data_IF_110416613117
#
_entry.id   IF_110416613117
#
_cell.length_a   1.000
_cell.length_b   1.000
_cell.length_c   1.000
_cell.angle_alpha   90.00
_cell.angle_beta   90.00
_cell.angle_gamma   90.00
#
_symmetry.space_group_name_H-M   'P 1'
#
loop_
_entity.id
_entity.type
_entity.pdbx_description
1 polymer ?
#
# COMPACT_ATOMS: atom_id res chain seq x y z
N UNK A 1 15.26 5.37 -24.04
CA UNK A 1 14.63 5.43 -23.70
C UNK A 1 13.91 5.24 -23.37
N UNK A 2 13.52 5.11 -23.22
CA UNK A 2 12.90 4.80 -22.82
C UNK A 2 12.68 4.77 -22.31
N UNK A 3 12.23 5.06 -22.21
CA UNK A 3 11.43 5.25 -21.51
C UNK A 3 10.73 4.80 -21.03
N UNK A 4 10.92 5.52 -21.69
CA UNK A 4 10.34 4.81 -21.32
C UNK A 4 9.71 4.39 -20.90
N UNK A 5 9.80 4.28 -20.75
CA UNK A 5 9.58 3.69 -20.40
C UNK A 5 8.70 3.14 -19.68
N UNK A 6 9.16 2.90 -19.68
CA UNK A 6 8.56 2.58 -19.06
C UNK A 6 7.45 2.07 -18.81
N UNK A 7 7.42 1.92 -19.34
CA UNK A 7 6.37 1.80 -18.13
C UNK A 7 5.33 0.94 -18.09
N UNK A 8 4.44 0.51 -19.39
CA UNK A 8 3.84 -0.07 -19.47
C UNK A 8 4.94 -2.21 -19.30
N UNK A 9 6.20 -1.80 -19.21
CA UNK A 9 6.75 -2.52 -19.31
C UNK A 9 7.13 -3.02 -17.66
N UNK A 10 6.82 -1.87 -17.16
CA UNK A 10 6.93 -1.72 -15.65
C UNK A 10 5.99 -2.51 -14.83
N UNK A 11 4.63 -2.89 -15.50
CA UNK A 11 3.49 -3.73 -15.25
C UNK A 11 4.35 -5.01 -14.04
N UNK A 12 4.23 -4.84 -12.98
CA UNK A 12 4.90 -5.67 -12.00
C UNK A 12 3.45 -6.47 -10.95
N UNK A 13 3.09 -8.01 -10.82
CA UNK A 13 1.84 -8.21 -9.81
C UNK A 13 3.24 -8.81 -8.76
N UNK A 14 2.51 -8.37 -7.53
CA UNK A 14 2.63 -8.28 -6.24
C UNK A 14 1.50 -9.73 -5.55
N UNK A 15 2.12 -10.69 -5.25
CA UNK A 15 1.68 -12.06 -4.37
C UNK A 15 1.32 -11.46 -2.93
N UNK A 16 0.45 -11.75 -2.66
CA UNK A 16 0.18 -11.44 -1.09
C UNK A 16 1.53 -11.28 0.13
N UNK A 17 2.18 -12.17 0.02
CA UNK A 17 3.72 -11.60 0.78
C UNK A 17 3.90 -10.53 0.50
N UNK A 18 4.48 -10.53 -0.78
CA UNK A 18 5.12 -8.94 -1.01
C UNK A 18 4.31 -7.86 -0.68
N UNK A 19 2.80 -7.95 -1.22
CA UNK A 19 1.94 -7.05 -0.86
C UNK A 19 1.98 -6.49 0.84
N UNK A 20 2.27 -7.53 1.57
CA UNK A 20 2.36 -7.09 3.05
C UNK A 20 4.08 -6.99 3.53
N UNK A 21 4.34 -7.16 2.46
CA UNK A 21 6.09 -6.90 3.50
C UNK A 21 6.09 -5.31 2.67
N UNK A 22 5.57 -4.87 1.71
CA UNK A 22 5.52 -3.44 1.05
C UNK A 22 5.01 -2.89 1.53
N UNK A 23 3.78 -2.94 2.49
CA UNK A 23 2.66 -2.10 3.26
C UNK A 23 2.98 -2.40 4.54
N UNK A 24 3.24 -3.06 5.39
CA UNK A 24 3.37 -2.94 6.08
C UNK A 24 1.92 -3.70 6.87
N UNK A 25 0.77 -4.02 6.36
CA UNK A 25 -0.22 -4.75 7.09
C UNK A 25 -0.02 -5.88 6.76
N UNK A 26 -0.79 -6.32 7.94
CA UNK A 26 -1.35 -7.99 7.85
C UNK A 26 -2.18 -8.28 6.88
N UNK A 27 -2.54 -9.34 6.73
CA UNK A 27 -2.98 -10.04 6.28
C UNK A 27 -4.81 -10.01 6.13
N UNK A 28 -5.29 -9.49 7.38
CA UNK A 28 -6.53 -9.60 7.78
C UNK A 28 -6.74 -8.12 7.61
N UNK A 29 -5.79 -7.22 7.84
CA UNK A 29 -6.07 -5.68 7.72
C UNK A 29 -6.02 -5.67 5.97
N UNK A 30 -5.41 -5.91 5.09
CA UNK A 30 -5.69 -6.03 3.82
C UNK A 30 -6.62 -6.03 3.29
N UNK A 31 -7.40 -7.59 3.45
CA UNK A 31 -8.59 -7.62 3.29
C UNK A 31 -10.09 -7.08 4.02
N UNK A 32 -9.43 -6.37 5.11
CA UNK A 32 -10.79 -5.50 5.63
C UNK A 32 -10.46 -4.33 5.23
N UNK A 33 -9.75 -3.73 4.47
CA UNK A 33 -9.37 -2.63 3.50
C UNK A 33 -10.63 -2.68 2.49
N UNK A 34 -9.80 -4.01 1.65
CA UNK A 34 -10.39 -3.74 0.83
C UNK A 34 -11.75 -4.18 0.91
N UNK A 35 -12.64 -4.60 1.60
CA UNK A 35 -13.70 -4.48 1.42
C UNK A 35 -14.13 -2.91 2.07
N UNK A 36 -13.58 -2.54 2.35
CA UNK A 36 -14.24 -1.01 2.39
C UNK A 36 -13.94 -0.26 1.32
N UNK A 37 -13.07 -0.59 0.44
CA UNK A 37 -13.13 -0.07 -0.79
C UNK A 37 -11.49 0.92 -0.35
N UNK A 38 -11.01 0.54 0.43
CA UNK A 38 -9.54 1.85 0.98
C UNK A 38 -8.29 1.04 1.04
N UNK A 39 -8.07 -0.30 -0.23
CA UNK A 39 -7.20 -0.43 -0.89
C UNK A 39 -7.23 -0.94 -2.39
N UNK A 40 -6.26 -1.27 -3.00
CA UNK A 40 -6.41 -2.08 -4.71
C UNK A 40 -7.05 -3.47 -4.18
N UNK A 41 -7.75 -3.47 -5.22
CA UNK A 41 -8.05 -4.55 -5.54
C UNK A 41 -6.89 -6.05 -6.42
N UNK A 42 -7.04 -7.06 -6.05
CA UNK A 42 -5.94 -7.81 -6.76
C UNK A 42 -6.71 -8.41 -8.07
N UNK A 43 -5.91 -8.39 -8.82
CA UNK A 43 -6.18 -9.09 -10.06
C UNK A 43 -6.17 -10.88 -10.18
N UNK A 44 -7.06 -11.69 -10.68
CA UNK A 44 -7.30 -13.01 -10.69
C UNK A 44 -6.39 -13.55 -11.90
N UNK A 45 -4.77 -14.11 -11.23
CA UNK A 45 -4.16 -14.92 -11.97
C UNK A 45 -4.34 -16.05 -12.72
N UNK A 46 -5.25 -16.87 -12.25
CA UNK A 46 -5.43 -18.20 -12.42
C UNK A 46 -6.82 -18.46 -11.30
N UNK A 47 -7.19 -19.78 -11.25
CA UNK A 47 -7.78 -20.68 -10.43
C UNK A 47 -7.27 -20.51 -8.94
N UNK A 48 -7.94 -19.76 -8.03
CA UNK A 48 -7.15 -19.67 -6.57
C UNK A 48 -5.65 -18.67 -6.78
N UNK A 49 -5.53 -18.03 -7.55
CA UNK A 49 -4.42 -17.02 -7.26
C UNK A 49 -4.55 -15.96 -7.89
N UNK A 50 -4.49 -15.01 -7.00
CA UNK A 50 -4.88 -13.58 -7.18
C UNK A 50 -3.30 -12.41 -6.93
N UNK A 51 -3.36 -11.69 -7.56
CA UNK A 51 -2.34 -10.73 -7.08
C UNK A 51 -2.44 -9.52 -7.24
N UNK A 52 -1.79 -8.45 -6.88
CA UNK A 52 -1.98 -7.04 -7.12
C UNK A 52 -0.99 -6.03 -8.01
N UNK A 53 -1.31 -5.08 -8.99
CA UNK A 53 -0.54 -4.60 -9.57
C UNK A 53 0.09 -3.56 -8.56
N UNK A 54 1.40 -3.84 -8.69
CA UNK A 54 2.39 -3.27 -7.61
C UNK A 54 2.17 -1.46 -7.88
N UNK A 55 2.18 -0.74 -9.15
CA UNK A 55 1.82 0.09 -9.07
C UNK A 55 0.53 0.84 -8.34
N UNK A 56 -0.40 -0.18 -8.61
CA UNK A 56 -1.70 0.50 -7.90
C UNK A 56 -1.39 0.39 -6.03
N UNK A 57 -0.10 -0.18 -5.75
CA UNK A 57 0.17 -0.89 -4.35
C UNK A 57 0.74 0.76 -3.79
N UNK A 58 1.66 1.13 -4.70
CA UNK A 58 2.70 1.96 -4.83
C UNK A 58 1.88 3.44 -4.49
N UNK A 59 0.49 3.57 -5.56
CA UNK A 59 -0.21 4.61 -5.37
C UNK A 59 -0.96 4.67 -4.40
N UNK A 60 -1.38 4.01 -3.94
CA UNK A 60 -2.27 3.81 -2.41
C UNK A 60 -0.83 4.12 -1.02
N UNK A 61 -0.25 3.80 -1.45
CA UNK A 61 0.71 4.17 -0.32
C UNK A 61 1.28 5.99 -0.62
N UNK A 62 1.21 6.07 -1.72
CA UNK A 62 1.65 7.90 -1.78
C UNK A 62 0.38 8.23 -0.95
N UNK A 63 -0.72 7.76 -1.65
CA UNK A 63 -1.86 8.45 -1.11
C UNK A 63 -1.73 8.50 0.56
N UNK A 64 -1.73 7.69 1.41
CA UNK A 64 -0.78 7.71 2.54
C UNK A 64 0.35 8.67 3.50
N UNK A 65 1.00 8.81 2.55
CA UNK A 65 1.71 9.98 2.37
C UNK A 65 1.85 11.51 2.44
N UNK A 66 0.64 11.14 1.37
CA UNK A 66 0.58 12.45 1.16
C UNK A 66 -0.62 13.17 2.58
N UNK A 67 -1.38 12.10 2.61
CA UNK A 67 -2.22 11.98 3.74
C UNK A 67 -1.20 12.98 5.13
N UNK A 68 -0.36 12.46 5.58
CA UNK A 68 0.54 13.00 6.64
C UNK A 68 1.34 13.78 6.23
N UNK A 69 1.82 13.93 4.73
CA UNK A 69 1.92 15.67 4.64
C UNK A 69 1.21 16.74 4.88
N UNK A 70 0.12 16.64 4.52
CA UNK A 70 -0.94 17.33 4.64
C UNK A 70 -0.91 17.93 5.87
N UNK A 71 -0.54 16.99 6.88
CA UNK A 71 -0.67 17.46 8.51
C UNK A 71 -1.69 16.50 9.18
N UNK A 72 -2.62 15.41 8.09
CA UNK A 72 -3.38 14.46 9.23
C UNK A 72 -2.85 13.49 10.15
N UNK A 73 -1.47 13.80 9.68
CA UNK A 73 -0.91 12.71 10.53
C UNK A 73 -0.76 13.10 12.27
N UNK A 74 -1.34 14.56 12.10
CA UNK A 74 -1.14 14.91 13.48
C UNK A 74 -2.50 14.43 14.21
N UNK A 75 -3.20 14.05 13.97
CA UNK A 75 -4.37 13.85 14.42
C UNK A 75 -4.13 12.21 14.28
N UNK A 76 -3.85 11.96 13.76
CA UNK A 76 -3.59 10.42 13.76
C UNK A 76 -1.77 10.53 15.27
N UNK A 77 -1.36 11.01 14.99
CA UNK A 77 0.01 11.13 15.21
C UNK A 77 -0.35 11.67 16.99
N UNK A 78 -1.10 11.56 17.29
CA UNK A 78 -1.56 11.89 18.72
C UNK A 78 -0.51 9.89 19.31
N UNK A 79 -1.36 9.38 18.54
CA UNK A 79 -0.66 7.90 18.89
C UNK A 79 0.51 7.81 18.81
N UNK A 80 1.05 8.46 17.51
CA UNK A 80 2.24 8.12 16.33
C UNK A 80 3.57 8.54 17.23
N UNK A 81 2.82 10.07 18.15
CA UNK A 81 3.73 10.98 18.94
C UNK A 81 4.37 10.23 20.11
N UNK A 82 3.21 9.44 20.63
CA UNK A 82 3.54 8.85 21.82
C UNK A 82 4.53 7.79 22.07
N UNK A 83 4.45 7.14 20.37
CA UNK A 83 5.76 6.30 20.44
C UNK A 83 7.21 6.93 20.20
N UNK A 84 7.01 8.11 19.48
CA UNK A 84 7.83 8.55 19.33
C UNK A 84 8.47 9.26 20.91
N UNK A 85 7.66 9.40 21.90
CA UNK A 85 8.39 10.20 22.70
C UNK A 85 9.13 9.37 23.68
N UNK A 86 8.44 7.99 23.77
CA UNK A 86 8.93 6.79 24.28
C UNK A 86 9.89 6.40 24.36
N UNK A 87 10.85 7.22 23.11
CA UNK A 87 12.21 7.07 22.42
C UNK A 87 13.11 7.93 23.02
N UNK A 88 12.58 9.18 23.80
CA UNK A 88 13.35 10.12 24.99
C UNK A 88 13.93 9.88 25.47
#
# INVERSE_FOLDING_TARGET
MQTTENTPAQLRILRLPAVREKTGYPTTTIYDKMKRGEFPRPVELGPHSVGWVESEIDEHLRGLIAKRDAGTWQQVGVVATRVVEKLR
#
